data_IF_795672950432
#
_entry.id   IF_795672950432
#
_cell.length_a   1.000
_cell.length_b   1.000
_cell.length_c   1.000
_cell.angle_alpha   90.00
_cell.angle_beta   90.00
_cell.angle_gamma   90.00
#
_symmetry.space_group_name_H-M   'P 1'
#
loop_
_entity.id
_entity.type
_entity.pdbx_description
1 polymer ?
#
# COMPACT_ATOMS: atom_id res chain seq x y z
N UNK A 1 -1.37 -24.12 -7.86
CA UNK A 1 0.41 -23.98 -8.62
C UNK A 1 1.48 -24.64 -7.74
N UNK A 2 2.16 -25.48 -8.65
CA UNK A 2 3.56 -25.80 -8.24
C UNK A 2 4.34 -24.72 -8.20
N UNK A 3 5.56 -24.54 -7.28
CA UNK A 3 6.61 -23.77 -7.10
C UNK A 3 7.45 -23.99 -8.51
N UNK A 4 7.79 -25.44 -8.65
CA UNK A 4 8.55 -25.54 -10.58
C UNK A 4 7.76 -25.39 -11.52
N UNK A 5 6.11 -24.39 -11.65
CA UNK A 5 5.56 -24.32 -12.47
C UNK A 5 5.96 -23.15 -12.91
N UNK A 6 6.45 -22.24 -12.13
CA UNK A 6 6.52 -20.74 -12.38
C UNK A 6 8.54 -20.52 -12.97
N UNK A 7 7.94 -19.73 -14.13
CA UNK A 7 9.92 -19.26 -14.73
C UNK A 7 10.73 -18.42 -13.78
N UNK A 8 11.78 -18.98 -13.71
CA UNK A 8 12.64 -18.61 -13.18
C UNK A 8 12.80 -17.11 -12.58
N UNK A 9 12.83 -16.15 -13.59
CA UNK A 9 12.71 -15.18 -13.60
C UNK A 9 11.71 -14.77 -12.35
N UNK A 10 10.53 -15.35 -12.81
CA UNK A 10 9.74 -14.92 -11.62
C UNK A 10 9.45 -15.06 -10.46
N UNK A 11 10.32 -16.33 -10.16
CA UNK A 11 10.47 -17.09 -9.04
C UNK A 11 11.43 -16.18 -8.07
N UNK A 12 12.69 -15.63 -8.39
CA UNK A 12 13.38 -14.66 -7.94
C UNK A 12 12.71 -13.17 -7.99
N UNK A 13 11.44 -13.06 -8.47
CA UNK A 13 10.69 -12.36 -8.13
C UNK A 13 10.14 -12.22 -6.81
N UNK A 14 9.46 -13.01 -6.86
CA UNK A 14 8.46 -13.19 -5.99
C UNK A 14 8.93 -13.73 -4.57
N UNK A 15 10.60 -14.16 -4.49
CA UNK A 15 11.07 -14.31 -2.93
C UNK A 15 11.65 -13.37 -2.47
N UNK A 16 11.36 -12.00 -3.75
CA UNK A 16 12.72 -10.84 -3.10
C UNK A 16 11.42 -10.00 -2.39
N UNK A 17 11.81 -9.70 -1.12
CA UNK A 17 10.93 -9.12 -0.43
C UNK A 17 10.61 -7.68 -0.01
N UNK A 18 11.91 -7.08 -1.17
CA UNK A 18 12.03 -5.57 -1.41
C UNK A 18 11.03 -5.67 -2.86
N UNK A 19 10.75 -6.17 -3.59
CA UNK A 19 10.14 -5.97 -4.80
C UNK A 19 9.48 -5.21 -5.30
N UNK A 20 9.02 -4.24 -6.13
CA UNK A 20 8.30 -3.08 -6.33
C UNK A 20 6.72 -3.50 -6.54
N UNK A 21 5.73 -3.37 -6.46
CA UNK A 21 5.22 -3.47 -7.34
C UNK A 21 4.86 -3.94 -8.46
N UNK A 22 3.84 -5.17 -9.26
CA UNK A 22 3.94 -5.21 -10.64
C UNK A 22 3.02 -6.20 -10.90
N UNK A 23 2.49 -5.82 -12.61
CA UNK A 23 1.73 -6.68 -12.69
C UNK A 23 2.12 -7.25 -14.29
N UNK A 24 2.54 -8.53 -14.72
CA UNK A 24 3.24 -9.20 -15.35
C UNK A 24 2.09 -10.35 -16.14
N UNK A 25 2.23 -10.87 -17.13
CA UNK A 25 1.26 -12.09 -17.91
C UNK A 25 2.63 -12.43 -18.59
N UNK A 26 1.77 -13.75 -18.13
CA UNK A 26 2.54 -15.06 -19.07
C UNK A 26 1.46 -15.89 -19.62
N UNK A 27 1.74 -16.92 -20.57
CA UNK A 27 1.46 -17.54 -21.08
C UNK A 27 0.59 -18.70 -20.14
N UNK A 28 1.07 -18.84 -18.99
CA UNK A 28 0.20 -20.01 -18.40
C UNK A 28 -0.43 -19.56 -16.60
N UNK A 29 -0.13 -18.04 -16.63
CA UNK A 29 -0.26 -17.42 -15.42
C UNK A 29 -0.39 -16.16 -15.48
N UNK A 30 -0.81 -14.91 -15.09
CA UNK A 30 -0.23 -13.85 -14.32
C UNK A 30 0.18 -13.99 -12.87
N UNK A 31 1.28 -13.17 -13.05
CA UNK A 31 1.92 -12.65 -12.15
C UNK A 31 1.63 -11.31 -11.35
N UNK A 32 1.37 -11.29 -10.02
CA UNK A 32 0.86 -9.51 -9.39
C UNK A 32 1.97 -9.80 -8.26
N UNK A 33 2.51 -8.98 -8.09
CA UNK A 33 3.18 -8.67 -6.81
C UNK A 33 2.83 -7.36 -6.27
N UNK A 34 2.28 -7.41 -5.19
CA UNK A 34 2.16 -5.77 -4.29
C UNK A 34 2.82 -5.85 -3.32
N UNK A 35 3.15 -4.59 -3.24
CA UNK A 35 4.17 -4.27 -2.35
C UNK A 35 2.92 -2.96 -1.52
N UNK A 36 2.29 -3.17 -0.59
CA UNK A 36 1.72 -1.94 0.42
C UNK A 36 2.89 -1.86 1.70
N UNK A 37 2.13 -0.51 2.41
CA UNK A 37 3.06 0.03 3.29
C UNK A 37 1.94 -1.01 4.57
N UNK A 38 3.05 -1.45 5.70
CA UNK A 38 2.16 -2.35 6.85
C UNK A 38 2.81 -1.42 8.29
N UNK A 39 1.76 -1.44 9.35
CA UNK A 39 2.19 -0.84 10.61
C UNK A 39 2.67 -2.23 11.36
N UNK A 40 4.25 -2.18 11.39
CA UNK A 40 4.85 -3.14 12.38
C UNK A 40 5.27 -3.06 13.68
N UNK A 41 5.01 -3.32 14.65
CA UNK A 41 5.89 -2.73 16.04
C UNK A 41 5.73 -0.56 15.84
N UNK A 42 4.61 -0.42 15.54
CA UNK A 42 4.09 0.92 15.55
C UNK A 42 5.38 2.36 14.44
N UNK A 43 6.17 0.73 13.50
CA UNK A 43 6.49 1.55 12.05
C UNK A 43 6.23 1.19 11.16
N UNK A 44 5.98 2.36 9.87
CA UNK A 44 5.74 1.46 9.13
C UNK A 44 6.85 1.15 8.39
N UNK A 45 6.32 -0.11 7.81
CA UNK A 45 7.44 -0.92 6.98
C UNK A 45 6.46 -1.59 5.57
N UNK A 46 7.49 -0.75 4.34
CA UNK A 46 6.74 -1.88 3.15
C UNK A 46 7.17 -3.31 2.76
N UNK A 47 6.02 -3.78 2.50
CA UNK A 47 6.27 -5.47 2.46
C UNK A 47 5.40 -6.39 1.21
N UNK A 48 5.96 -6.68 0.28
CA UNK A 48 5.84 -7.10 -1.38
C UNK A 48 5.19 -8.75 -0.65
N UNK A 49 4.07 -8.43 -1.17
CA UNK A 49 3.32 -9.89 -1.27
C UNK A 49 3.27 -10.51 -2.77
N UNK A 50 3.24 -11.71 -3.10
CA UNK A 50 2.94 -11.80 -4.54
C UNK A 50 1.75 -12.73 -4.56
N UNK A 51 1.34 -13.31 -5.55
CA UNK A 51 0.47 -13.52 -5.97
C UNK A 51 0.23 -14.28 -7.31
N UNK A 52 -0.13 -15.46 -7.84
CA UNK A 52 -0.28 -16.09 -9.58
C UNK A 52 -1.41 -16.20 -9.17
N UNK A 53 -2.07 -15.91 -10.86
CA UNK A 53 -3.25 -15.57 -10.99
C UNK A 53 -4.10 -16.93 -11.97
N UNK A 54 -4.33 -17.85 -11.97
CA UNK A 54 -4.76 -18.70 -13.42
C UNK A 54 -6.05 -19.15 -13.36
N UNK A 55 -6.54 -19.20 -14.67
CA UNK A 55 -8.04 -19.76 -15.08
C UNK A 55 -8.55 -20.25 -14.10
N UNK A 56 -7.91 -21.59 -13.16
CA UNK A 56 -8.70 -22.16 -12.24
C UNK A 56 -8.70 -21.60 -10.88
N UNK A 57 -7.49 -20.84 -10.39
CA UNK A 57 -7.75 -20.28 -8.71
C UNK A 57 -6.17 -19.20 -8.63
N UNK A 58 -6.47 -18.40 -7.68
CA UNK A 58 -5.67 -17.47 -7.25
C UNK A 58 -4.63 -18.13 -6.09
N UNK A 59 -3.50 -17.51 -5.98
CA UNK A 59 -2.54 -18.39 -5.35
C UNK A 59 -1.38 -17.07 -4.69
N UNK A 60 -1.22 -17.14 -3.33
CA UNK A 60 -0.77 -16.15 -2.24
C UNK A 60 0.33 -16.83 -2.05
N UNK A 61 1.84 -15.95 -2.33
CA UNK A 61 3.01 -16.85 -2.03
C UNK A 61 3.56 -16.67 -0.54
N UNK A 62 2.97 -17.50 0.48
CA UNK A 62 4.24 -17.66 1.52
C UNK A 62 5.07 -17.68 1.98
N UNK A 63 6.26 -16.77 2.19
CA UNK A 63 7.65 -16.66 2.23
C UNK A 63 7.83 -17.16 3.11
N UNK A 64 7.41 -17.58 4.09
CA UNK A 64 8.40 -18.47 5.21
C UNK A 64 7.79 -19.66 5.13
N UNK A 65 6.60 -20.18 4.49
CA UNK A 65 7.12 -21.73 4.02
C UNK A 65 7.52 -21.81 3.04
N UNK A 66 7.40 -21.20 2.29
CA UNK A 66 8.09 -21.10 1.04
C UNK A 66 6.83 -21.44 -0.31
N UNK A 67 5.88 -21.93 0.27
CA UNK A 67 4.67 -22.52 -0.42
C UNK A 67 3.20 -21.68 -0.92
N UNK A 68 2.45 -22.08 -1.92
CA UNK A 68 1.77 -21.60 -2.56
C UNK A 68 0.40 -21.88 -2.09
N UNK A 69 0.02 -20.43 -1.02
CA UNK A 69 -1.80 -21.06 -0.34
C UNK A 69 -2.66 -20.67 -1.32
N UNK A 70 -3.92 -21.32 -1.91
CA UNK A 70 -4.83 -21.35 -2.56
C UNK A 70 -5.71 -20.73 -1.84
N UNK A 71 -6.40 -19.62 -2.33
CA UNK A 71 -7.20 -18.81 -2.11
C UNK A 71 -8.59 -19.01 -2.98
N UNK A 72 -8.85 -20.13 -3.74
CA UNK A 72 -9.57 -21.14 -3.89
C UNK A 72 -10.61 -20.23 -5.68
N UNK A 73 -10.37 -19.00 -5.02
CA UNK A 73 -11.33 -17.77 -6.20
C UNK A 73 -11.14 -17.11 -5.97
N UNK A 74 -11.67 -15.75 -6.80
CA UNK A 74 -11.94 -14.23 -7.25
C UNK A 74 -11.88 -13.59 -5.31
N UNK A 75 -13.59 -14.47 -5.04
CA UNK A 75 -13.86 -13.91 -3.90
C UNK A 75 -12.78 -13.55 -2.87
N UNK A 76 -11.83 -15.33 -2.71
CA UNK A 76 -11.06 -15.41 -1.56
C UNK A 76 -9.78 -14.66 -2.27
N UNK A 77 -9.10 -13.99 -3.22
CA UNK A 77 -8.54 -13.30 -3.54
C UNK A 77 -9.06 -11.42 -2.75
N UNK A 78 -9.67 -11.02 -3.27
CA UNK A 78 -10.82 -9.98 -2.69
C UNK A 78 -10.59 -10.00 -1.84
N UNK A 79 -11.19 -10.87 -0.66
CA UNK A 79 -11.02 -10.75 0.39
C UNK A 79 -9.43 -10.50 1.23
N UNK A 80 -8.51 -11.32 0.73
CA UNK A 80 -7.01 -11.28 1.00
C UNK A 80 -6.95 -9.72 1.22
N UNK A 81 -6.94 -9.30 -0.33
CA UNK A 81 -6.30 -8.14 -0.72
C UNK A 81 -6.88 -6.56 0.05
N UNK A 82 -8.30 -6.99 0.25
CA UNK A 82 -9.03 -6.11 0.79
C UNK A 82 -8.76 -5.84 1.91
N UNK A 83 -8.49 -6.84 2.92
CA UNK A 83 -7.90 -6.89 4.47
C UNK A 83 -6.71 -5.98 4.08
N UNK A 84 -5.75 -6.13 3.48
CA UNK A 84 -4.48 -5.63 3.41
C UNK A 84 -5.27 -3.75 3.38
N UNK A 85 -5.47 -3.39 2.32
CA UNK A 85 -6.20 -2.10 1.69
C UNK A 85 -6.54 -1.34 2.90
N UNK A 86 -7.82 -2.15 3.22
CA UNK A 86 -8.41 -1.64 4.34
C UNK A 86 -7.39 -1.28 5.53
N UNK A 87 -6.35 -1.64 5.90
CA UNK A 87 -5.35 -1.44 7.13
C UNK A 87 -4.51 -0.18 6.78
N UNK A 88 -4.33 -0.36 5.44
CA UNK A 88 -3.36 0.91 5.05
C UNK A 88 -4.44 2.43 5.59
N UNK A 89 -5.70 2.24 4.70
CA UNK A 89 -6.60 3.29 5.17
C UNK A 89 -6.67 3.55 6.30
N UNK A 90 -6.91 2.82 7.14
CA UNK A 90 -6.73 3.01 8.62
C UNK A 90 -5.29 3.45 9.05
N UNK A 91 -4.51 3.09 8.77
CA UNK A 91 -3.08 3.76 9.14
C UNK A 91 -3.06 5.01 8.33
N UNK A 92 -3.62 4.92 7.34
CA UNK A 92 -3.43 7.15 6.98
C UNK A 92 -4.62 7.54 7.79
N UNK A 93 -5.59 7.78 8.07
CA UNK A 93 -6.78 7.89 9.09
C UNK A 93 -5.94 8.39 10.33
N UNK A 94 -5.02 7.76 10.82
CA UNK A 94 -4.41 7.62 12.64
C UNK A 94 -3.62 8.63 12.24
N UNK A 95 -3.08 8.47 11.14
CA UNK A 95 -1.99 9.69 11.16
C UNK A 95 -2.95 11.31 10.50
N UNK A 96 -3.91 11.56 10.14
CA UNK A 96 -4.48 12.49 9.80
C UNK A 96 -4.77 12.90 11.22
N UNK A 97 -5.48 12.38 12.17
CA UNK A 97 -5.29 12.54 13.38
C UNK A 97 -4.27 13.16 14.33
N UNK A 98 -3.10 12.59 14.13
CA UNK A 98 -1.78 13.02 14.77
C UNK A 98 -1.38 14.11 13.98
N UNK A 99 -1.90 14.41 13.10
CA UNK A 99 -1.28 15.76 12.11
C UNK A 99 -2.26 16.86 12.89
N UNK A 100 -3.39 16.60 12.51
CA UNK A 100 -4.18 17.73 13.34
C UNK A 100 -4.46 18.14 14.39
N UNK A 101 -3.95 17.21 15.61
CA UNK A 101 -3.66 17.57 16.62
C UNK A 101 -2.16 18.07 16.95
N UNK A 102 -0.91 18.03 16.17
CA UNK A 102 0.16 18.82 15.74
C UNK A 102 -0.10 20.29 15.63
N UNK A 103 -1.21 20.34 14.63
CA UNK A 103 -1.40 21.22 14.33
C UNK A 103 -1.98 22.43 15.10
N UNK A 104 -3.33 21.56 15.63
CA UNK A 104 -4.11 22.30 17.55
C UNK A 104 -3.04 23.14 18.65
N UNK A 105 -1.93 22.06 18.46
CA UNK A 105 -1.22 22.26 19.44
C UNK A 105 -0.26 23.46 19.05
N UNK A 106 0.16 23.76 17.18
CA UNK A 106 0.68 24.68 16.87
C UNK A 106 0.27 26.03 17.52
N UNK A 107 -1.24 26.37 17.00
CA UNK A 107 -2.20 27.18 16.91
C UNK A 107 -2.27 27.53 18.45
N UNK A 108 -2.50 27.00 19.63
CA UNK A 108 -2.04 27.25 20.86
C UNK A 108 -0.70 27.70 21.63
N UNK A 109 -0.10 27.61 20.83
CA UNK A 109 1.54 28.17 21.10
C UNK A 109 1.77 26.95 22.02
N UNK A 110 1.38 25.06 22.40
CA UNK A 110 1.86 24.60 23.24
C UNK A 110 2.91 23.05 22.28
N UNK A 111 3.51 23.82 21.08
CA UNK A 111 4.48 23.19 20.49
C UNK A 111 5.43 22.73 21.19
N UNK A 112 5.69 21.72 21.07
CA UNK A 112 7.02 21.39 21.45
C UNK A 112 8.20 21.15 21.23
N UNK A 113 9.41 21.65 22.05
CA UNK A 113 10.69 21.45 21.67
C UNK A 113 10.92 20.74 20.82
N UNK A 114 10.16 19.32 21.04
CA UNK A 114 10.87 18.42 19.56
C UNK A 114 10.33 18.47 18.63
N UNK A 115 9.57 19.82 17.90
CA UNK A 115 8.80 19.85 16.64
C UNK A 115 9.50 19.39 15.73
N UNK A 116 10.56 20.07 15.10
CA UNK A 116 11.32 19.50 14.30
C UNK A 116 11.80 18.14 14.19
N UNK A 117 11.91 17.54 14.98
CA UNK A 117 12.12 16.68 15.15
C UNK A 117 11.16 15.34 14.73
N UNK A 118 9.92 15.48 15.61
CA UNK A 118 8.90 14.95 15.06
C UNK A 118 8.12 15.16 13.62
N UNK A 119 8.05 16.34 13.15
CA UNK A 119 8.06 16.85 11.82
C UNK A 119 9.21 16.03 10.94
N UNK A 120 10.49 15.84 11.29
CA UNK A 120 11.17 15.34 10.56
C UNK A 120 10.82 13.93 9.95
N UNK A 121 10.26 13.02 10.85
CA UNK A 121 9.77 11.73 10.85
C UNK A 121 9.07 11.83 10.51
N UNK A 122 7.99 11.98 10.68
CA UNK A 122 6.65 12.07 9.67
C UNK A 122 6.56 12.33 8.42
N UNK A 123 7.50 13.39 8.25
CA UNK A 123 7.70 14.10 6.29
C UNK A 123 8.56 12.88 6.16
N UNK A 124 9.54 12.11 6.46
CA UNK A 124 10.30 11.12 5.93
C UNK A 124 9.18 9.85 5.73
N UNK A 125 8.82 9.38 6.91
CA UNK A 125 7.44 8.25 6.27
C UNK A 125 6.76 8.58 5.49
N UNK A 126 5.55 9.65 5.48
CA UNK A 126 4.93 9.91 4.28
C UNK A 126 5.31 10.15 3.08
N UNK A 127 7.04 10.65 2.40
CA UNK A 127 7.34 10.28 1.16
C UNK A 127 7.39 8.92 1.01
N UNK A 128 7.59 7.76 1.77
CA UNK A 128 8.10 6.74 1.72
C UNK A 128 6.43 5.60 1.26
N UNK A 129 5.53 6.55 2.24
CA UNK A 129 4.09 6.04 1.93
C UNK A 129 3.51 6.81 0.79
N UNK A 130 3.37 7.82 -0.16
CA UNK A 130 3.18 8.29 -0.86
C UNK A 130 3.73 7.60 -1.95
N UNK A 131 5.10 7.67 -2.32
CA UNK A 131 5.85 6.84 -3.33
C UNK A 131 4.92 5.49 -3.54
N UNK A 132 4.71 4.62 -2.49
CA UNK A 132 4.52 3.01 -2.37
C UNK A 132 2.64 3.32 -2.67
N UNK A 133 2.33 3.89 -2.31
CA UNK A 133 0.85 4.10 -2.05
C UNK A 133 0.56 4.43 -4.08
N UNK A 134 0.97 5.21 -4.22
CA UNK A 134 1.54 5.77 -6.16
C UNK A 134 1.51 4.58 -6.62
N UNK A 135 2.17 3.39 -6.44
CA UNK A 135 2.39 2.02 -7.36
C UNK A 135 1.46 1.08 -7.05
N UNK A 136 0.85 1.30 -5.89
CA UNK A 136 0.00 0.10 -5.87
C UNK A 136 -1.27 0.82 -6.23
N UNK A 137 -1.64 1.72 -6.54
CA UNK A 137 -2.81 2.62 -7.65
C UNK A 137 -2.44 2.41 -8.73
N UNK A 138 -1.23 2.35 -9.25
CA UNK A 138 -0.83 1.77 -10.56
C UNK A 138 -1.18 0.68 -10.68
N UNK A 139 -0.91 -0.38 -10.12
CA UNK A 139 -0.76 -1.35 -10.62
C UNK A 139 -2.07 -2.13 -10.55
N UNK A 140 -2.56 -1.60 -9.47
CA UNK A 140 -4.24 -2.32 -9.16
C UNK A 140 -5.16 -1.65 -9.95
N UNK A 141 -4.87 -0.66 -10.72
CA UNK A 141 -5.55 -0.39 -11.71
C UNK A 141 -5.59 -1.17 -13.44
N UNK A 142 -3.96 -1.46 -13.28
CA UNK A 142 -3.97 -2.29 -14.54
C UNK A 142 -4.36 -3.82 -13.64
N UNK A 143 -4.62 -4.37 -13.02
CA UNK A 143 -4.92 -5.53 -12.69
C UNK A 143 -6.44 -6.03 -13.08
N UNK A 144 -7.25 -4.58 -12.40
CA UNK A 144 -8.50 -4.58 -12.85
C UNK A 144 -8.72 -3.85 -14.39
N UNK A 145 -8.16 -2.94 -14.75
CA UNK A 145 -8.36 -2.99 -16.13
C UNK A 145 -8.09 -4.15 -16.77
N UNK A 146 -7.16 -5.02 -16.87
CA UNK A 146 -6.86 -6.66 -17.59
C UNK A 146 -8.26 -7.55 -17.16
N UNK A 147 -8.65 -7.50 -16.29
CA UNK A 147 -10.23 -8.46 -15.58
C UNK A 147 -11.38 -8.02 -15.50
N UNK A 148 -11.32 -6.74 -16.03
CA UNK A 148 -12.99 -6.05 -16.57
C UNK A 148 -13.93 -6.77 -17.56
N UNK A 149 -13.47 -7.89 -18.22
CA UNK A 149 -14.20 -8.19 -18.91
C UNK A 149 -14.93 -9.46 -18.58
N UNK A 150 -14.24 -9.93 -17.29
CA UNK A 150 -14.69 -11.07 -16.51
C UNK A 150 -15.59 -10.86 -16.00
N UNK A 151 -17.06 -11.31 -15.50
CA UNK A 151 -18.32 -10.90 -14.57
C UNK A 151 -17.90 -9.48 -14.16
N UNK A 152 -19.41 -8.61 -14.58
CA UNK A 152 -19.80 -7.68 -13.50
C UNK A 152 -19.39 -7.30 -11.88
N UNK A 153 -19.32 -8.63 -11.36
CA UNK A 153 -19.11 -8.92 -9.76
C UNK A 153 -17.73 -8.34 -9.69
N UNK A 154 -16.97 -8.66 -10.69
CA UNK A 154 -15.20 -8.25 -10.45
C UNK A 154 -14.96 -6.82 -10.54
N UNK A 155 -15.57 -6.09 -11.29
CA UNK A 155 -15.73 -4.75 -11.81
C UNK A 155 -15.60 -3.95 -10.22
N UNK A 156 -17.16 -3.95 -9.67
CA UNK A 156 -17.63 -3.68 -8.53
C UNK A 156 -16.84 -3.51 -7.13
N UNK A 157 -16.40 -4.89 -7.10
CA UNK A 157 -15.96 -5.38 -5.60
C UNK A 157 -14.20 -4.22 -5.62
N UNK A 158 -13.26 -4.81 -7.15
CA UNK A 158 -12.29 -4.05 -7.03
C UNK A 158 -11.90 -2.68 -7.35
N UNK A 159 -13.53 -1.91 -7.87
CA UNK A 159 -13.63 -0.50 -7.78
C UNK A 159 -13.74 0.37 -6.47
N UNK A 160 -14.03 -0.40 -5.38
CA UNK A 160 -14.29 0.23 -3.89
C UNK A 160 -12.15 -0.42 -3.45
N UNK A 161 -11.76 -1.43 -3.29
CA UNK A 161 -10.41 -1.44 -3.38
C UNK A 161 -9.45 -0.37 -4.01
N UNK A 162 -9.91 0.14 -5.23
CA UNK A 162 -9.08 1.18 -5.73
C UNK A 162 -9.39 2.51 -5.30
N UNK A 163 -10.44 2.68 -4.95
CA UNK A 163 -10.93 3.71 -4.40
C UNK A 163 -10.36 3.85 -2.74
N UNK A 164 -10.54 3.01 -2.02
CA UNK A 164 -9.54 3.03 -1.06
C UNK A 164 -8.07 3.58 -1.15
N UNK A 165 -7.54 2.50 -1.68
CA UNK A 165 -6.13 3.36 -2.59
C UNK A 165 -6.03 4.88 -2.89
N UNK A 166 -6.68 4.70 -3.89
CA UNK A 166 -6.75 6.22 -4.05
C UNK A 166 -6.94 7.42 -3.24
N UNK A 167 -7.83 6.73 -2.11
CA UNK A 167 -8.36 8.24 -1.20
C UNK A 167 -6.69 8.13 -0.36
N UNK A 168 -6.08 6.72 -0.07
CA UNK A 168 -5.44 7.07 0.87
C UNK A 168 -3.79 7.51 0.54
N UNK A 169 -3.47 7.16 -0.83
CA UNK A 169 -3.04 7.80 -1.52
C UNK A 169 -3.01 9.50 -1.67
N UNK A 170 -4.12 10.05 -2.06
CA UNK A 170 -4.60 11.48 -1.91
C UNK A 170 -4.22 12.14 -0.69
N UNK A 171 -4.79 11.50 0.62
CA UNK A 171 -4.77 12.06 1.48
C UNK A 171 -2.92 11.96 2.10
N UNK A 172 -2.17 10.70 2.02
CA UNK A 172 -0.90 11.46 2.69
C UNK A 172 -0.15 12.12 1.80
N UNK A 173 -0.43 12.53 0.25
CA UNK A 173 0.30 13.75 -0.36
C UNK A 173 -0.03 15.30 0.26
N UNK A 174 -1.43 15.33 0.63
CA UNK A 174 -2.30 16.42 1.40
C UNK A 174 -1.49 16.33 2.97
N UNK A 175 -1.08 15.19 3.63
CA UNK A 175 -0.54 15.71 4.54
C UNK A 175 0.70 16.04 4.61
N UNK A 176 1.58 15.45 3.39
CA UNK A 176 2.90 16.25 3.45
C UNK A 176 3.12 17.49 3.47
N UNK A 177 2.00 18.47 2.45
CA UNK A 177 2.09 19.70 1.69
C UNK A 177 1.54 20.34 3.22
N UNK A 178 0.52 19.60 4.25
CA UNK A 178 0.17 20.48 5.73
C UNK A 178 1.59 20.19 6.59
N UNK A 179 1.96 19.00 6.13
CA UNK A 179 3.43 19.66 7.00
C UNK A 179 4.37 20.12 6.99
N UNK A 180 4.47 20.65 5.75
CA UNK A 180 5.63 21.29 5.01
C UNK A 180 5.11 22.98 5.48
N UNK A 181 3.68 23.15 5.44
CA UNK A 181 2.93 24.58 5.59
C UNK A 181 3.38 24.46 7.59
N UNK A 182 3.33 23.57 8.12
CA UNK A 182 3.20 24.17 9.54
C UNK A 182 4.79 23.97 9.66
N UNK A 183 5.66 23.24 9.52
CA UNK A 183 7.38 23.61 9.56
C UNK A 183 7.86 25.16 8.93
N UNK A 184 7.03 25.65 7.99
CA UNK A 184 7.40 26.59 7.24
C UNK A 184 6.97 27.89 8.45
N UNK A 185 5.72 27.78 8.72
CA UNK A 185 4.98 28.50 9.84
C UNK A 185 5.85 28.85 10.88
N UNK A 186 5.94 27.57 11.51
CA UNK A 186 6.92 27.21 12.90
C UNK A 186 8.17 28.48 12.49
N UNK A 187 9.20 28.35 11.04
CA UNK A 187 10.38 28.81 10.88
C UNK A 187 9.91 30.20 11.22
N UNK A 188 9.21 30.95 10.60
CA UNK A 188 8.67 32.73 10.79
C UNK A 188 8.57 32.67 11.72
N UNK A 189 7.72 32.09 12.52
CA UNK A 189 6.91 32.61 14.11
C UNK A 189 8.66 32.92 15.08
N UNK A 190 9.49 31.56 14.63
CA UNK A 190 11.01 31.37 15.63
C UNK A 190 12.46 32.18 15.19
N UNK A 191 12.21 32.95 14.03
CA UNK A 191 13.36 33.65 13.75
C UNK A 191 12.84 34.85 13.82
#
# INVERSE_FOLDING_TARGET
>A
MKYNEINDFHRIDIENEAHPSVFFKDENYDLFIFRMPQLINNRLVPISKAFIITDKSYFYFDKESKEFVDLQSVDGFYKYLNNDIDSILKIINGYIEEIELIEDNFYENKIDKNFNKQWFSYKNDFIKINRILFKCVEVITILISHYRKDDDYLERNFEDMQEHLQLAHRNSGMLLEKLDALHNSYLVENN
#
